data_IF_493215036456
#
_entry.id   IF_493215036456
#
_cell.length_a   1.000
_cell.length_b   1.000
_cell.length_c   1.000
_cell.angle_alpha   90.00
_cell.angle_beta   90.00
_cell.angle_gamma   90.00
#
_symmetry.space_group_name_H-M   'P 1'
#
loop_
_entity.id
_entity.type
_entity.pdbx_description
1 polymer ?
#
# COMPACT_ATOMS: atom_id res chain seq x y z
N UNK A 1 -21.18 1.76 4.42
CA UNK A 1 -20.33 0.63 4.02
C UNK A 1 -20.90 -0.45 4.56
N UNK A 2 -20.44 -1.56 3.38
CA UNK A 2 -20.92 -3.54 4.10
C UNK A 2 -19.09 -3.00 5.34
N UNK A 3 -20.23 -4.16 6.16
CA UNK A 3 -19.31 -4.29 7.55
C UNK A 3 -18.14 -4.72 7.31
N UNK A 4 -17.32 -5.56 6.13
CA UNK A 4 -16.70 -6.14 5.92
C UNK A 4 -15.51 -5.17 5.14
N UNK A 5 -16.35 -3.82 4.32
CA UNK A 5 -15.19 -3.03 3.95
C UNK A 5 -14.56 -2.15 4.75
N UNK A 6 -15.11 -2.23 5.87
CA UNK A 6 -14.61 -1.28 7.31
C UNK A 6 -13.18 -1.87 7.53
N UNK A 7 -13.24 -3.18 7.66
CA UNK A 7 -12.25 -4.41 7.75
C UNK A 7 -10.90 -4.22 7.26
N UNK A 8 -11.21 -4.00 5.43
CA UNK A 8 -10.33 -3.94 4.40
C UNK A 8 -9.49 -2.42 4.64
N UNK A 9 -10.46 -1.46 4.95
CA UNK A 9 -9.92 0.05 5.26
C UNK A 9 -8.62 0.21 6.34
N UNK A 10 -9.19 -0.72 7.21
CA UNK A 10 -7.97 -0.93 8.51
C UNK A 10 -6.90 -1.82 8.53
N UNK A 11 -7.09 -2.65 7.27
CA UNK A 11 -6.21 -3.64 6.84
C UNK A 11 -5.37 -2.77 6.00
N UNK A 12 -5.51 -1.69 5.70
CA UNK A 12 -4.65 -0.96 4.95
C UNK A 12 -3.96 0.17 5.62
N UNK A 13 -4.85 0.42 5.95
CA UNK A 13 -4.26 1.69 7.37
C UNK A 13 -3.27 1.24 8.28
N UNK A 14 -3.50 -0.03 8.82
CA UNK A 14 -2.28 -0.97 9.18
C UNK A 14 -1.23 -1.28 8.47
N UNK A 15 -1.07 -1.52 7.21
CA UNK A 15 -0.09 -1.44 6.32
C UNK A 15 0.58 -0.39 5.71
N UNK A 16 0.26 0.49 5.97
CA UNK A 16 0.77 1.89 5.81
C UNK A 16 1.44 2.31 6.76
N UNK A 17 1.17 2.10 7.97
CA UNK A 17 1.69 2.66 9.42
C UNK A 17 2.55 1.97 10.01
N UNK A 18 2.55 0.28 9.01
CA UNK A 18 3.89 -0.71 8.90
C UNK A 18 5.15 -0.19 8.25
N UNK A 19 4.75 0.88 6.99
CA UNK A 19 6.00 1.11 6.29
C UNK A 19 6.14 2.09 6.73
N UNK A 20 5.62 2.94 7.29
CA UNK A 20 6.27 4.05 7.73
C UNK A 20 7.52 4.13 8.80
N UNK A 21 6.55 2.71 9.78
CA UNK A 21 7.52 2.38 11.11
C UNK A 21 8.75 1.94 10.80
N UNK A 22 9.09 1.39 9.55
CA UNK A 22 10.21 0.96 8.97
C UNK A 22 11.37 1.82 9.42
N UNK A 23 10.86 3.37 9.23
CA UNK A 23 11.87 4.60 9.03
C UNK A 23 11.90 5.63 10.35
N UNK A 24 10.93 4.42 11.35
CA UNK A 24 11.06 5.70 12.38
C UNK A 24 12.56 5.99 13.22
N UNK A 25 13.44 4.85 12.98
CA UNK A 25 14.91 4.63 13.47
C UNK A 25 15.52 4.49 12.89
N UNK A 26 15.35 4.02 11.45
CA UNK A 26 15.86 4.43 10.31
C UNK A 26 15.65 5.65 9.19
N UNK A 27 16.88 5.96 8.20
CA UNK A 27 17.14 6.46 6.91
C UNK A 27 15.92 6.61 6.12
N UNK A 28 14.88 7.43 6.18
CA UNK A 28 13.88 7.46 5.15
C UNK A 28 14.87 7.49 3.83
N UNK A 29 15.26 7.21 3.22
CA UNK A 29 16.46 7.47 1.82
C UNK A 29 16.24 6.22 0.96
N UNK A 30 17.05 6.68 -0.55
CA UNK A 30 16.80 5.07 -1.47
C UNK A 30 17.74 4.58 -1.07
N UNK A 31 19.42 4.93 -0.70
CA UNK A 31 20.34 4.12 -0.58
C UNK A 31 19.80 3.12 0.41
N UNK A 32 19.10 4.11 1.63
CA UNK A 32 18.77 2.99 2.53
C UNK A 32 17.78 1.57 2.44
N UNK A 33 17.11 2.19 1.51
CA UNK A 33 15.73 1.34 0.78
C UNK A 33 16.26 0.28 -0.03
N UNK A 34 17.34 0.58 -0.71
CA UNK A 34 17.64 -0.37 -1.98
C UNK A 34 18.59 -1.48 -1.13
N UNK A 35 19.52 -1.17 -0.66
CA UNK A 35 20.51 -1.69 -0.16
C UNK A 35 20.18 -3.03 1.19
N UNK A 36 18.80 -2.41 1.54
CA UNK A 36 18.37 -3.39 2.77
C UNK A 36 17.17 -4.35 1.93
N UNK A 37 17.91 -5.55 2.06
CA UNK A 37 16.84 -6.50 0.89
C UNK A 37 15.80 -7.09 1.83
N UNK A 38 15.75 -7.19 3.26
CA UNK A 38 14.82 -7.32 4.32
C UNK A 38 13.68 -6.25 4.35
N UNK A 39 13.91 -5.05 4.32
CA UNK A 39 12.93 -3.55 3.79
C UNK A 39 12.45 -3.97 2.93
N UNK A 40 13.23 -4.23 1.65
CA UNK A 40 12.17 -4.07 0.44
C UNK A 40 11.06 -5.34 0.53
N UNK A 41 11.40 -6.70 1.02
CA UNK A 41 10.27 -7.65 1.06
C UNK A 41 9.39 -7.33 2.08
N UNK A 42 10.07 -6.44 2.86
CA UNK A 42 8.32 -6.15 4.20
C UNK A 42 8.00 -5.11 3.03
N UNK A 43 8.27 -4.42 2.96
CA UNK A 43 7.47 -3.11 2.06
C UNK A 43 6.47 -3.76 0.94
N UNK A 44 7.10 -4.65 -0.07
CA UNK A 44 6.37 -5.26 -1.01
C UNK A 44 5.41 -6.07 -0.51
N UNK A 45 5.40 -6.63 0.86
CA UNK A 45 4.59 -7.52 1.26
C UNK A 45 3.42 -6.30 2.21
N UNK A 46 3.48 -5.68 2.59
CA UNK A 46 2.90 -4.25 2.68
C UNK A 46 1.71 -3.74 1.61
N UNK A 47 2.57 -3.65 0.45
CA UNK A 47 2.01 -3.13 -0.91
C UNK A 47 0.83 -4.34 -1.64
N UNK A 48 1.46 -5.13 -1.60
CA UNK A 48 0.56 -6.43 -1.72
C UNK A 48 -0.50 -6.69 -0.78
N UNK A 49 -0.95 -6.59 0.62
CA UNK A 49 -1.76 -6.68 1.34
C UNK A 49 -2.53 -5.30 1.17
N UNK A 50 -2.41 -4.26 0.83
CA UNK A 50 -2.83 -2.85 0.31
C UNK A 50 -4.00 -3.47 -0.97
N UNK A 51 -2.77 -3.65 -2.05
CA UNK A 51 -3.70 -4.28 -3.34
C UNK A 51 -4.45 -5.24 -3.22
N UNK A 52 -4.72 -6.07 -2.38
CA UNK A 52 -5.87 -7.05 -2.23
C UNK A 52 -6.69 -6.56 -1.20
N UNK A 53 -6.49 -5.65 -0.60
CA UNK A 53 -7.79 -5.13 -0.13
C UNK A 53 -8.61 -4.27 -0.28
N UNK A 54 -7.56 -3.33 -1.57
CA UNK A 54 -8.39 -2.51 -1.88
C UNK A 54 -8.98 -3.32 -3.62
N UNK A 55 -8.82 -4.52 -3.74
CA UNK A 55 -9.24 -5.08 -4.85
C UNK A 55 -10.39 -5.82 -4.33
N UNK A 56 -10.74 -6.11 -2.90
CA UNK A 56 -11.97 -7.11 -2.17
C UNK A 56 -12.47 -5.27 -1.99
N UNK A 57 -12.10 -4.01 -1.85
CA UNK A 57 -12.93 -3.02 -1.32
C UNK A 57 -14.17 -2.88 -3.19
N UNK A 58 -13.55 -2.72 -4.22
CA UNK A 58 -13.89 -2.45 -5.39
C UNK A 58 -15.45 -3.61 -5.57
N UNK A 59 -14.68 -4.55 -5.38
CA UNK A 59 -15.48 -5.56 -5.70
C UNK A 59 -16.84 -5.87 -4.80
N UNK A 60 -16.91 -4.94 -3.66
CA UNK A 60 -18.20 -4.80 -3.34
C UNK A 60 -19.31 -3.41 -2.84
N UNK A 61 -18.26 -2.58 -3.13
CA UNK A 61 -18.22 -1.38 -3.00
C UNK A 61 -17.45 -0.30 -4.43
N UNK A 62 -17.90 -0.78 -5.52
CA UNK A 62 -17.04 0.13 -6.85
C UNK A 62 -16.86 1.28 -6.67
N UNK A 63 -18.45 2.14 -6.05
CA UNK A 63 -18.08 3.57 -6.31
C UNK A 63 -17.25 4.06 -4.88
N UNK A 64 -16.47 3.26 -4.71
CA UNK A 64 -15.37 3.77 -3.10
C UNK A 64 -14.17 4.81 -4.05
N UNK A 65 -14.33 5.88 -3.44
CA UNK A 65 -13.30 6.53 -3.94
C UNK A 65 -12.00 6.47 -3.65
N UNK A 66 -11.19 5.70 -4.49
CA UNK A 66 -9.63 5.77 -4.00
C UNK A 66 -8.63 6.48 -4.86
N UNK A 67 -8.07 6.83 -5.48
CA UNK A 67 -7.48 7.46 -6.24
C UNK A 67 -6.57 6.68 -6.72
N UNK A 68 -6.22 6.43 -8.34
CA UNK A 68 -5.49 5.31 -8.45
C UNK A 68 -5.61 3.60 -8.09
N UNK A 69 -6.84 3.74 -7.32
CA UNK A 69 -7.08 2.04 -6.97
C UNK A 69 -7.13 1.22 -8.32
N UNK A 70 -7.23 1.28 -9.47
CA UNK A 70 -6.78 0.22 -10.80
C UNK A 70 -5.12 0.05 -10.70
N UNK A 71 -4.24 1.57 -10.65
CA UNK A 71 -3.05 1.07 -10.30
C UNK A 71 -2.71 0.45 -9.41
N UNK A 72 -2.90 0.11 -7.49
CA UNK A 72 -3.26 -0.19 -6.51
C UNK A 72 -2.95 -1.72 -6.86
N UNK A 73 -4.29 -1.91 -7.17
CA UNK A 73 -4.38 -3.46 -7.81
C UNK A 73 -3.59 -4.31 -8.28
N UNK A 74 -3.04 -3.52 -9.89
CA UNK A 74 -2.10 -3.56 -11.13
C UNK A 74 -0.64 -3.94 -10.06
N UNK A 75 -0.14 -3.17 -8.97
CA UNK A 75 0.84 -3.52 -8.83
C UNK A 75 0.92 -4.42 -7.86
N UNK A 76 -0.04 -4.81 -7.12
CA UNK A 76 0.02 -6.38 -6.57
C UNK A 76 0.08 -7.22 -7.25
N UNK A 77 -0.63 -7.18 -8.68
CA UNK A 77 -0.12 -8.23 -9.56
C UNK A 77 1.13 -8.29 -10.21
N UNK A 78 1.81 -7.62 -10.41
CA UNK A 78 3.58 -7.27 -10.94
C UNK A 78 4.12 -7.84 -9.45
N UNK A 79 4.41 -6.90 -8.12
CA UNK A 79 4.86 -7.82 -7.21
C UNK A 79 4.24 -9.28 -7.60
N UNK A 80 3.43 -10.35 -7.34
CA UNK A 80 3.85 -11.23 -7.10
C UNK A 80 3.68 -12.16 -8.52
N UNK A 81 3.56 -11.77 -9.85
CA UNK A 81 3.99 -12.27 -10.68
C UNK A 81 5.18 -11.61 -11.41
N UNK A 82 5.86 -11.10 -11.18
CA UNK A 82 7.32 -10.12 -11.80
C UNK A 82 8.13 -9.14 -10.59
N UNK A 83 8.14 -9.92 -9.53
CA UNK A 83 8.66 -9.70 -8.48
C UNK A 83 10.99 -9.74 -8.70
N UNK A 84 10.93 -10.72 -9.58
CA UNK A 84 12.30 -10.67 -10.31
C UNK A 84 12.59 -9.07 -11.06
N UNK A 85 11.22 -8.78 -11.39
CA UNK A 85 11.92 -7.30 -12.68
C UNK A 85 11.46 -6.04 -12.39
N UNK A 86 11.02 -5.74 -11.06
CA UNK A 86 10.94 -4.67 -10.24
C UNK A 86 11.69 -3.68 -9.98
N UNK A 87 11.62 -2.30 -10.74
CA UNK A 87 13.15 -1.63 -10.27
C UNK A 87 12.61 -1.33 -8.50
N UNK A 88 13.76 -1.01 -7.79
CA UNK A 88 13.63 -0.81 -6.57
C UNK A 88 12.76 0.98 -6.67
N UNK A 89 12.98 1.38 -7.51
CA UNK A 89 12.66 2.77 -7.72
C UNK A 89 11.36 3.14 -7.81
N UNK A 90 10.64 2.17 -8.68
CA UNK A 90 9.22 2.12 -9.01
C UNK A 90 8.47 1.77 -7.13
N UNK A 91 9.55 0.97 -6.21
CA UNK A 91 9.00 0.67 -5.24
C UNK A 91 9.07 2.15 -4.31
N UNK A 92 9.92 2.53 -4.34
CA UNK A 92 10.21 3.88 -3.36
C UNK A 92 9.61 4.65 -4.04
N UNK A 93 9.52 5.18 -5.35
CA UNK A 93 8.41 6.31 -5.95
C UNK A 93 7.26 6.03 -4.71
N UNK A 94 6.58 4.63 -4.95
CA UNK A 94 5.48 4.64 -4.72
C UNK A 94 5.23 4.93 -3.21
N UNK A 95 6.09 4.60 -1.78
CA UNK A 95 6.34 4.55 -0.81
C UNK A 95 6.11 6.57 -0.67
N UNK A 96 6.98 6.89 -1.43
CA UNK A 96 7.38 8.23 -1.25
C UNK A 96 6.06 9.49 -1.70
N UNK A 97 5.54 8.63 -2.94
CA UNK A 97 4.25 9.35 -3.64
C UNK A 97 2.73 9.30 -3.30
N UNK A 98 2.98 8.00 -3.17
CA UNK A 98 1.39 6.95 -3.16
C UNK A 98 0.66 6.86 -1.90
N UNK A 99 1.85 6.47 -1.27
CA UNK A 99 1.36 5.97 0.21
C UNK A 99 0.66 7.04 1.39
N UNK A 100 1.48 8.30 1.08
CA UNK A 100 0.84 9.01 1.74
C UNK A 100 -0.31 9.67 1.65
N UNK A 101 -0.47 9.88 0.11
CA UNK A 101 -1.88 10.21 -0.33
C UNK A 101 -2.81 9.23 -0.33
N UNK A 102 -2.75 7.86 -0.18
CA UNK A 102 -3.66 6.36 0.29
C UNK A 102 -4.26 6.61 1.67
N UNK A 103 -2.99 6.92 2.53
CA UNK A 103 -3.26 7.10 3.89
C UNK A 103 -4.04 8.12 4.56
N UNK A 104 -4.51 8.87 3.24
CA UNK A 104 -4.89 10.03 3.81
C UNK A 104 -6.63 10.21 3.40
N UNK A 105 -6.63 9.41 1.66
CA UNK A 105 -8.05 8.78 1.61
C UNK A 105 -8.73 7.84 2.65
N UNK A 106 -7.93 6.97 3.00
CA UNK A 106 -8.25 6.00 4.32
C UNK A 106 -8.89 6.24 5.56
N UNK A 107 -7.91 7.33 5.91
CA UNK A 107 -8.39 7.82 7.06
C UNK A 107 -9.98 8.65 6.98
N UNK A 108 -10.11 9.52 5.88
CA UNK A 108 -11.64 9.76 5.50
C UNK A 108 -12.56 8.84 5.44
N UNK A 109 -12.00 7.92 4.62
CA UNK A 109 -13.16 7.02 4.49
C UNK A 109 -13.60 5.85 6.09
N UNK A 110 -12.62 5.81 6.74
CA UNK A 110 -12.64 5.35 7.97
C UNK A 110 -13.81 6.36 8.95
N UNK A 111 -13.18 7.48 8.93
CA UNK A 111 -14.00 8.64 9.33
C UNK A 111 -15.30 8.74 9.08
N UNK A 112 -15.87 8.46 7.98
CA UNK A 112 -17.49 8.83 7.27
C UNK A 112 -18.43 7.79 7.21
N UNK A 113 -17.38 6.13 8.05
CA UNK A 113 -18.60 5.57 8.73
C UNK A 113 -19.69 6.23 9.57
#
# INVERSE_FOLDING_TARGET
>A
MPKQVNKWLYDILTAIEEIESYFDENPKDFDYFSSNGMLKRAIERDLEIIGEAVNRILKVAPNTEITNARNIVGLRNQIIHAYDNIQDEIIWGIVIKNIPLLKQEIKLLIKNE
#
